data_IF_033887200694
#
_entry.id   IF_033887200694
#
_cell.length_a   1.000
_cell.length_b   1.000
_cell.length_c   1.000
_cell.angle_alpha   90.00
_cell.angle_beta   90.00
_cell.angle_gamma   90.00
#
_symmetry.space_group_name_H-M   'P 1'
#
loop_
_entity.id
_entity.type
_entity.pdbx_description
1 polymer ?
#
# COMPACT_ATOMS: atom_id res chain seq x y z
N UNK A 1 -27.12 9.15 -10.91
CA UNK A 1 -25.90 9.94 -10.85
C UNK A 1 -24.63 8.95 -10.39
N UNK A 2 -23.79 8.78 -11.17
CA UNK A 2 -22.28 8.30 -11.22
C UNK A 2 -21.76 9.46 -9.67
N UNK A 3 -21.37 8.61 -8.81
CA UNK A 3 -20.87 9.45 -7.72
C UNK A 3 -19.42 9.44 -8.14
N UNK A 4 -19.07 10.78 -8.99
CA UNK A 4 -17.32 10.82 -8.71
C UNK A 4 -16.57 10.49 -7.72
N UNK A 5 -16.14 9.63 -8.03
CA UNK A 5 -15.00 8.87 -6.61
C UNK A 5 -13.84 9.99 -6.35
N UNK A 6 -13.86 10.48 -4.91
CA UNK A 6 -12.60 11.48 -4.55
C UNK A 6 -11.69 10.92 -4.25
N UNK A 7 -10.71 11.10 -5.71
CA UNK A 7 -9.49 10.90 -5.38
C UNK A 7 -8.41 11.78 -5.36
N UNK A 8 -7.14 11.41 -4.41
CA UNK A 8 -6.80 10.07 -4.36
C UNK A 8 -7.40 9.69 -2.72
N UNK A 9 -7.27 8.28 -3.26
CA UNK A 9 -7.96 7.15 -1.62
C UNK A 9 -6.43 7.39 -0.51
N UNK A 10 -6.79 7.82 0.32
CA UNK A 10 -5.62 7.74 1.43
C UNK A 10 -6.20 7.12 2.65
N UNK A 11 -5.03 6.25 2.73
CA UNK A 11 -5.29 5.33 4.19
C UNK A 11 -3.73 5.38 5.10
N UNK A 12 -4.13 5.69 6.30
CA UNK A 12 -3.38 5.74 7.47
C UNK A 12 -3.24 5.02 7.91
N UNK A 13 -1.71 4.17 8.60
CA UNK A 13 -1.74 2.85 8.94
C UNK A 13 -0.69 3.01 10.51
N UNK A 14 -1.40 2.46 11.94
CA UNK A 14 -0.47 2.95 12.99
C UNK A 14 0.87 1.60 12.68
N UNK A 15 1.15 1.28 11.59
CA UNK A 15 2.28 0.46 11.65
C UNK A 15 3.31 0.88 10.57
N UNK A 16 4.60 0.38 11.36
CA UNK A 16 5.91 0.74 10.44
C UNK A 16 6.10 -0.20 9.27
N UNK A 17 6.74 -0.06 8.29
CA UNK A 17 7.18 -1.13 7.27
C UNK A 17 8.46 -1.67 8.05
N UNK A 18 8.56 -3.30 7.64
CA UNK A 18 9.82 -3.63 7.70
C UNK A 18 10.49 -4.09 7.16
N UNK A 19 11.67 -3.53 6.95
CA UNK A 19 12.96 -3.37 6.16
C UNK A 19 12.78 -4.84 5.73
N UNK A 20 13.72 -4.79 4.15
CA UNK A 20 13.50 -5.83 3.30
C UNK A 20 14.71 -7.00 3.87
N UNK A 21 15.42 -6.72 4.76
CA UNK A 21 16.60 -7.17 5.84
C UNK A 21 15.57 -8.00 6.79
N UNK A 22 14.21 -7.22 7.42
CA UNK A 22 13.91 -7.96 8.25
C UNK A 22 12.88 -9.19 7.24
N UNK A 23 12.32 -8.75 6.35
CA UNK A 23 11.36 -9.94 5.56
C UNK A 23 12.62 -11.18 5.19
N UNK A 24 13.70 -10.97 4.63
CA UNK A 24 14.29 -11.89 4.11
C UNK A 24 15.01 -13.20 5.42
N UNK A 25 15.33 -12.41 6.52
CA UNK A 25 15.30 -12.83 7.88
C UNK A 25 14.53 -13.44 8.61
N UNK A 26 13.10 -12.62 9.38
CA UNK A 26 11.71 -13.33 10.12
C UNK A 26 10.95 -13.63 9.57
N UNK A 27 10.44 -13.04 8.22
CA UNK A 27 9.60 -13.81 7.00
C UNK A 27 9.97 -14.24 5.70
N UNK A 28 11.14 -14.78 5.99
CA UNK A 28 11.49 -15.79 4.84
C UNK A 28 10.64 -17.29 5.07
N UNK A 29 9.98 -17.37 6.44
CA UNK A 29 9.28 -18.61 6.00
C UNK A 29 7.77 -18.64 5.32
N UNK A 30 6.96 -19.15 4.12
CA UNK A 30 5.66 -18.92 3.77
C UNK A 30 5.05 -18.56 4.64
N UNK A 31 4.49 -19.28 5.15
CA UNK A 31 3.11 -18.77 6.72
C UNK A 31 3.60 -17.49 7.33
N UNK A 32 4.96 -17.24 7.94
CA UNK A 32 4.96 -15.98 8.56
C UNK A 32 5.10 -14.98 7.51
N UNK A 33 5.66 -14.70 5.85
CA UNK A 33 4.90 -14.03 5.07
C UNK A 33 3.44 -13.70 4.68
N UNK A 34 3.16 -15.08 4.92
CA UNK A 34 1.20 -15.07 4.86
C UNK A 34 0.88 -13.61 5.75
N UNK A 35 0.91 -14.14 6.73
CA UNK A 35 0.19 -13.85 8.27
C UNK A 35 0.46 -12.10 8.00
N UNK A 36 1.94 -11.28 7.79
CA UNK A 36 2.15 -10.25 7.52
C UNK A 36 1.40 -9.80 6.96
N UNK A 37 1.09 -10.64 5.36
CA UNK A 37 0.66 -9.72 4.27
C UNK A 37 -1.11 -9.67 4.68
N UNK A 38 -1.74 -10.85 5.46
CA UNK A 38 -3.00 -10.51 5.58
C UNK A 38 -3.29 -9.26 6.90
N UNK A 39 -2.66 -9.35 7.97
CA UNK A 39 -2.59 -8.23 8.53
C UNK A 39 -2.24 -6.76 8.26
N UNK A 40 -1.07 -6.67 7.02
CA UNK A 40 -1.49 -5.94 6.26
C UNK A 40 -2.86 -5.95 5.08
N UNK A 41 -3.30 -6.77 4.77
CA UNK A 41 -4.76 -6.76 4.44
C UNK A 41 -6.11 -6.10 4.96
N UNK A 42 -5.67 -6.81 6.16
CA UNK A 42 -6.77 -6.39 7.60
C UNK A 42 -6.82 -4.84 7.45
N UNK A 43 -5.69 -4.55 8.10
CA UNK A 43 -5.64 -2.79 8.54
C UNK A 43 -5.67 -1.71 7.19
N UNK A 44 -5.25 -2.00 6.07
CA UNK A 44 -5.56 -1.41 4.88
C UNK A 44 -7.86 -1.80 4.59
N UNK A 45 -8.46 -2.69 4.69
CA UNK A 45 -9.81 -3.17 4.32
C UNK A 45 -10.40 -2.64 5.54
N UNK A 46 -9.79 -2.10 6.49
CA UNK A 46 -10.93 -1.63 7.58
C UNK A 46 -10.76 -0.35 7.47
N UNK A 47 -9.75 0.36 7.33
CA UNK A 47 -9.29 1.77 6.87
C UNK A 47 -10.44 2.75 5.78
N UNK A 48 -10.42 1.39 4.92
CA UNK A 48 -11.30 2.07 3.30
C UNK A 48 -12.52 1.92 3.98
N UNK A 49 -13.28 3.14 3.65
CA UNK A 49 -14.78 2.81 3.89
C UNK A 49 -15.57 1.78 2.76
N UNK A 50 -16.37 0.91 3.24
CA UNK A 50 -16.65 -0.21 2.44
C UNK A 50 -17.22 0.25 1.23
N UNK A 51 -17.93 1.31 0.92
CA UNK A 51 -18.62 2.37 -0.26
C UNK A 51 -17.56 2.35 -1.36
N UNK A 52 -16.64 2.72 -1.00
CA UNK A 52 -15.28 3.65 -1.68
C UNK A 52 -14.64 1.96 -1.93
N UNK A 53 -14.36 1.09 -1.17
CA UNK A 53 -13.97 -0.39 -1.64
C UNK A 53 -14.60 -0.61 -2.80
N UNK A 54 -15.66 -0.95 -2.67
CA UNK A 54 -16.40 -1.39 -3.42
C UNK A 54 -16.42 -0.79 -5.09
N UNK A 55 -16.15 0.27 -4.38
CA UNK A 55 -16.43 1.63 -6.26
C UNK A 55 -14.95 0.87 -6.65
N UNK A 56 -13.46 0.70 -5.71
CA UNK A 56 -12.26 1.09 -6.22
C UNK A 56 -11.97 -0.60 -7.37
N UNK A 57 -12.64 -1.37 -6.49
CA UNK A 57 -12.62 -3.02 -6.85
C UNK A 57 -13.51 -3.20 -8.34
N UNK A 58 -14.47 -2.44 -8.51
CA UNK A 58 -15.31 -2.49 -9.92
C UNK A 58 -14.76 -1.63 -10.88
N UNK A 59 -13.77 -0.43 -10.70
CA UNK A 59 -13.29 0.30 -11.14
C UNK A 59 -12.15 -0.23 -11.47
N UNK A 60 -11.37 -1.24 -11.21
CA UNK A 60 -10.14 -1.69 -11.08
C UNK A 60 -10.42 -3.35 -12.12
N UNK A 61 -11.63 -4.14 -11.53
CA UNK A 61 -11.86 -4.96 -12.43
C UNK A 61 -12.40 -4.87 -13.60
N UNK A 62 -13.01 -3.63 -14.11
CA UNK A 62 -13.70 -3.49 -15.30
C UNK A 62 -12.92 -2.85 -16.18
N UNK A 63 -11.98 -1.72 -15.83
CA UNK A 63 -11.16 -0.63 -16.90
C UNK A 63 -9.75 -1.21 -16.74
N UNK A 64 -9.27 -1.89 -15.78
CA UNK A 64 -7.70 -2.17 -15.29
C UNK A 64 -6.60 -1.22 -15.43
N UNK A 65 -7.14 0.12 -14.58
CA UNK A 65 -6.69 1.42 -14.84
C UNK A 65 -4.74 1.28 -14.59
N UNK A 66 -4.45 1.78 -15.20
CA UNK A 66 -2.87 2.20 -14.12
C UNK A 66 -2.94 2.79 -13.08
N UNK A 67 -2.64 2.68 -12.34
CA UNK A 67 -2.33 3.08 -10.69
C UNK A 67 -1.38 3.61 -10.11
N UNK A 68 -1.37 4.70 -9.70
CA UNK A 68 -0.36 5.29 -8.45
C UNK A 68 -0.61 4.96 -7.23
N UNK A 69 0.19 4.61 -6.38
CA UNK A 69 0.13 4.24 -5.51
C UNK A 69 1.69 4.85 -4.67
N UNK A 70 1.56 5.90 -3.81
CA UNK A 70 2.60 6.75 -2.87
C UNK A 70 1.98 6.10 -1.88
N UNK A 71 3.35 5.23 -1.12
CA UNK A 71 3.68 4.33 0.25
C UNK A 71 4.68 5.27 0.91
N UNK A 72 4.64 6.28 1.85
CA UNK A 72 4.99 7.18 2.78
C UNK A 72 5.23 6.40 3.86
N UNK A 73 5.84 6.05 4.62
CA UNK A 73 6.88 5.79 6.22
C UNK A 73 7.20 6.98 6.88
N UNK A 74 6.73 7.11 7.89
CA UNK A 74 7.25 8.35 8.97
C UNK A 74 7.61 7.95 9.86
N UNK A 75 9.19 8.04 10.59
CA UNK A 75 9.51 7.32 11.70
C UNK A 75 10.89 7.81 12.28
N UNK A 76 11.16 7.79 13.17
CA UNK A 76 12.63 8.11 14.12
C UNK A 76 14.03 8.13 12.81
N UNK A 77 13.76 6.87 12.55
CA UNK A 77 15.08 6.15 12.13
C UNK A 77 14.55 5.93 10.48
N UNK A 78 15.40 6.77 9.41
CA UNK A 78 15.56 6.50 7.87
C UNK A 78 15.57 4.95 7.80
N UNK A 79 14.95 3.87 7.21
CA UNK A 79 16.04 2.95 6.00
C UNK A 79 16.47 3.64 5.11
N UNK A 80 17.73 2.35 4.79
CA UNK A 80 18.31 2.29 3.55
C UNK A 80 17.28 2.31 2.35
N UNK A 81 17.46 3.20 1.06
CA UNK A 81 16.20 3.32 -0.13
C UNK A 81 15.98 1.57 -0.04
N UNK A 82 17.10 1.17 -0.56
CA UNK A 82 16.59 -0.19 -0.91
C UNK A 82 15.84 -1.39 -0.32
N UNK A 83 16.15 -0.86 1.20
CA UNK A 83 15.63 -1.84 2.10
C UNK A 83 14.32 -1.69 2.54
N UNK A 84 14.37 -0.30 2.10
CA UNK A 84 12.84 0.58 2.35
C UNK A 84 11.90 -0.02 0.90
N UNK A 85 12.45 0.35 -0.11
CA UNK A 85 11.60 -0.16 -1.22
C UNK A 85 11.24 -1.61 -1.23
N UNK A 86 12.16 -2.62 -0.71
CA UNK A 86 12.22 -3.84 -0.78
C UNK A 86 11.11 -4.22 0.53
N UNK A 87 10.75 -3.65 1.90
CA UNK A 87 10.15 -3.82 2.72
C UNK A 87 8.76 -3.36 2.37
N UNK A 88 8.18 -2.37 1.32
CA UNK A 88 7.21 -2.22 0.50
C UNK A 88 6.21 -3.63 0.13
N UNK A 89 7.12 -4.35 -0.20
CA UNK A 89 6.54 -5.48 -0.95
C UNK A 89 5.10 -6.20 -0.31
N UNK A 90 5.12 -6.35 1.14
CA UNK A 90 3.83 -6.98 1.68
C UNK A 90 2.55 -6.29 1.58
N UNK A 91 2.67 -4.54 1.49
CA UNK A 91 2.04 -3.58 1.04
C UNK A 91 1.40 -3.68 -0.37
N UNK A 92 2.53 -3.94 -1.43
CA UNK A 92 1.83 -4.38 -2.60
C UNK A 92 0.81 -5.70 -3.11
N UNK A 93 1.24 -6.30 -2.35
CA UNK A 93 0.93 -7.71 -2.52
C UNK A 93 -0.66 -7.62 -1.56
N UNK A 94 -0.76 -6.83 -0.53
CA UNK A 94 -2.21 -6.88 -0.19
C UNK A 94 -3.01 -5.98 -0.68
N UNK A 95 -2.79 -4.86 -1.55
CA UNK A 95 -3.29 -3.87 -2.95
C UNK A 95 -4.11 -4.55 -3.66
N UNK A 96 -3.05 -5.76 -4.13
CA UNK A 96 -3.80 -6.24 -5.26
C UNK A 96 -4.41 -7.37 -4.81
N UNK A 97 -4.02 -7.94 -3.92
CA UNK A 97 -4.99 -9.00 -3.40
C UNK A 97 -6.73 -8.49 -3.15
N UNK A 98 -6.26 -7.21 -2.56
CA UNK A 98 -7.90 -6.34 -2.15
C UNK A 98 -8.62 -6.05 -2.93
N UNK A 99 -8.03 -6.27 -4.61
CA UNK A 99 -8.37 -5.53 -5.64
C UNK A 99 -8.57 -4.15 -6.06
N UNK A 100 -7.32 -3.61 -5.38
CA UNK A 100 -7.28 -1.92 -4.98
C UNK A 100 -6.36 -1.94 -6.76
N UNK A 101 -5.73 -2.58 -6.74
CA UNK A 101 -4.57 -2.30 -8.23
C UNK A 101 -4.90 -3.53 -8.83
N UNK A 102 -4.84 -3.82 -10.08
CA UNK A 102 -4.79 -4.50 -10.70
C UNK A 102 -3.77 -5.64 -11.16
N UNK A 103 -2.21 -4.95 -11.07
CA UNK A 103 -1.38 -5.68 -11.16
C UNK A 103 -0.16 -4.73 -10.46
N UNK A 104 0.78 -5.28 -9.95
CA UNK A 104 2.58 -5.02 -9.47
C UNK A 104 2.96 -4.58 -10.27
N UNK A 105 2.88 -4.93 -12.09
CA UNK A 105 4.30 -4.43 -12.63
C UNK A 105 3.97 -2.71 -12.79
N UNK A 106 5.51 -2.90 -13.56
CA UNK A 106 5.52 -1.00 -14.04
C UNK A 106 4.72 -0.34 -15.14
N UNK A 107 3.92 -1.72 -16.22
CA UNK A 107 3.02 -0.96 -16.85
C UNK A 107 1.52 -0.70 -16.18
N UNK A 108 1.31 -1.37 -14.90
CA UNK A 108 -0.03 -1.28 -14.05
C UNK A 108 0.13 -0.22 -13.00
N UNK A 109 0.94 -0.13 -12.30
CA UNK A 109 1.66 0.44 -11.22
C UNK A 109 2.71 1.35 -11.36
N UNK A 110 2.51 2.82 -11.02
CA UNK A 110 3.39 3.92 -10.73
C UNK A 110 3.89 3.59 -9.38
N UNK A 111 4.47 2.94 -9.18
CA UNK A 111 4.84 2.86 -7.35
C UNK A 111 5.87 3.94 -6.81
N UNK A 112 5.09 5.22 -6.09
CA UNK A 112 6.37 5.67 -5.54
C UNK A 112 6.22 5.76 -3.76
N UNK A 113 7.45 5.53 -3.38
CA UNK A 113 8.05 5.39 -2.08
C UNK A 113 8.84 7.07 -1.63
N UNK A 114 8.48 7.22 -0.10
CA UNK A 114 8.76 8.55 0.57
C UNK A 114 9.14 7.65 1.97
N UNK A 115 9.57 8.89 2.62
CA UNK A 115 10.09 8.64 4.22
C UNK A 115 10.36 10.28 4.60
N UNK A 116 9.75 10.02 6.05
CA UNK A 116 9.93 10.95 6.22
C UNK A 116 10.22 10.84 7.82
N UNK A 117 11.54 11.38 8.04
CA UNK A 117 12.01 11.46 9.49
C UNK A 117 11.56 12.49 10.58
N UNK A 118 10.81 11.98 11.62
CA UNK A 118 9.98 12.66 12.48
C UNK A 118 10.13 12.34 13.94
N UNK A 119 11.58 13.12 15.10
CA UNK A 119 11.62 12.30 16.11
C UNK A 119 10.47 12.26 17.25
N UNK A 120 10.15 11.61 18.29
CA UNK A 120 9.31 11.65 19.30
C UNK A 120 8.00 11.07 18.67
N UNK A 121 8.09 10.48 17.46
CA UNK A 121 6.75 10.06 16.90
C UNK A 121 6.75 8.35 16.74
N UNK A 122 5.36 7.83 17.28
CA UNK A 122 5.02 6.40 17.02
C UNK A 122 5.29 6.06 15.18
N UNK A 123 5.78 5.35 14.83
CA UNK A 123 5.86 5.16 13.20
C UNK A 123 4.60 5.06 12.81
N UNK A 124 4.14 5.04 11.37
CA UNK A 124 3.16 5.10 11.07
C UNK A 124 3.29 4.87 9.40
N UNK A 125 1.88 4.39 8.67
CA UNK A 125 2.69 4.31 7.40
C UNK A 125 1.32 4.60 6.15
N UNK A 126 1.37 5.87 5.62
CA UNK A 126 0.42 6.63 4.74
C UNK A 126 0.47 6.21 3.09
N UNK A 127 -0.37 5.61 2.88
CA UNK A 127 -0.79 5.01 1.30
C UNK A 127 -1.74 5.51 0.66
N UNK A 128 -1.10 6.48 -0.38
CA UNK A 128 -2.02 7.22 -1.57
C UNK A 128 -2.74 5.99 -2.43
N UNK A 129 -3.41 6.19 -3.28
CA UNK A 129 -4.38 4.83 -4.41
C UNK A 129 -4.89 6.10 -4.94
N UNK A 130 -4.48 6.14 -5.87
CA UNK A 130 -4.98 7.34 -7.40
C UNK A 130 -5.26 6.47 -8.76
N UNK A 131 -5.63 6.56 -9.67
CA UNK A 131 -5.56 6.18 -11.36
C UNK A 131 -4.94 7.07 -11.64
N UNK A 132 -3.54 7.04 -12.74
CA UNK A 132 -2.48 7.99 -13.16
C UNK A 132 -3.35 8.66 -14.27
N UNK A 133 -4.38 8.11 -14.78
CA UNK A 133 -5.30 9.26 -15.64
C UNK A 133 -7.00 9.12 -15.09
N UNK A 134 -6.73 10.42 -14.54
CA UNK A 134 -8.14 10.68 -13.85
C UNK A 134 -9.35 10.66 -14.72
N UNK A 135 -9.85 10.02 -15.51
CA UNK A 135 -11.01 9.66 -16.67
C UNK A 135 -12.19 10.77 -15.64
#
# INVERSE_FOLDING_TARGET
MKSKMNWPVIVEIPRSIPSANQLRRKYRHPFAYKTLRETWQAEIYCKIRPEVRAQIERFVLKEKPKMRVLIQLTKPRLYDLDNFVGGCKPIIDSLRKLGLIHNDSPHWLDLQVEQIQRSKMRAFTKIEISPVEVV
#
